data_IF_405460844840
#
_entry.id   IF_405460844840
#
_cell.length_a   1.000
_cell.length_b   1.000
_cell.length_c   1.000
_cell.angle_alpha   90.00
_cell.angle_beta   90.00
_cell.angle_gamma   90.00
#
_symmetry.space_group_name_H-M   'P 1'
#
loop_
_entity.id
_entity.type
_entity.pdbx_description
1 polymer ?
#
# COMPACT_ATOMS: atom_id res chain seq x y z
N UNK A 1 -8.89 -7.85 0.26
CA UNK A 1 -8.35 -7.17 1.15
C UNK A 1 -7.03 -7.46 1.33
N UNK A 2 -5.72 -6.70 1.50
CA UNK A 2 -4.51 -7.16 2.40
C UNK A 2 -3.98 -6.27 3.56
N UNK A 3 -3.16 -5.20 3.41
CA UNK A 3 -3.14 -4.28 4.65
C UNK A 3 -4.26 -3.36 5.25
N UNK A 4 -4.62 -3.27 6.37
CA UNK A 4 -5.62 -2.67 7.24
C UNK A 4 -4.90 -1.64 8.16
N UNK A 5 -5.46 -1.00 8.66
CA UNK A 5 -5.38 -0.18 10.17
C UNK A 5 -6.42 0.83 10.19
N UNK A 6 -6.94 1.31 11.74
CA UNK A 6 -7.75 1.68 12.64
C UNK A 6 -7.39 3.09 12.08
N UNK A 7 -7.75 3.89 11.60
CA UNK A 7 -8.24 5.28 11.89
C UNK A 7 -8.41 6.35 12.75
N UNK A 8 -8.14 7.28 12.95
CA UNK A 8 -8.19 8.19 14.21
C UNK A 8 -9.90 8.26 14.91
N UNK A 9 -10.78 8.06 13.98
CA UNK A 9 -12.03 8.63 13.80
C UNK A 9 -12.55 6.68 14.14
N UNK A 10 -11.73 6.05 14.74
CA UNK A 10 -11.95 4.44 15.09
C UNK A 10 -12.59 3.41 13.62
N UNK A 11 -12.71 3.97 12.66
CA UNK A 11 -12.99 2.98 11.42
C UNK A 11 -11.63 2.33 11.24
N UNK A 12 -12.13 1.23 10.80
CA UNK A 12 -10.72 0.76 9.75
C UNK A 12 -10.74 0.71 8.02
N UNK A 13 -9.37 1.12 7.87
CA UNK A 13 -9.02 1.50 6.64
C UNK A 13 -8.19 0.33 6.20
N UNK A 14 -9.00 -0.34 4.42
CA UNK A 14 -8.70 -1.26 4.10
C UNK A 14 -8.09 -1.20 2.72
N UNK A 15 -6.48 -1.33 2.09
CA UNK A 15 -6.25 -1.38 1.26
C UNK A 15 -7.04 -2.82 0.33
N UNK A 16 -7.95 -2.79 -1.02
CA UNK A 16 -8.30 -3.60 -1.60
C UNK A 16 -7.49 -3.80 -2.60
N UNK A 17 -7.00 -4.59 -2.74
CA UNK A 17 -6.42 -4.66 -3.89
C UNK A 17 -6.53 -4.95 -5.54
N UNK A 18 -7.95 -5.70 -5.00
CA UNK A 18 -9.25 -5.97 -6.37
C UNK A 18 -9.10 -7.32 -6.83
N UNK A 19 -8.71 -8.17 -6.17
CA UNK A 19 -8.33 -9.68 -6.02
C UNK A 19 -7.09 -10.22 -6.64
N UNK A 20 -6.73 -11.47 -6.76
CA UNK A 20 -5.32 -11.93 -7.11
C UNK A 20 -5.96 -13.60 -7.82
N UNK A 21 -5.50 -13.85 -8.33
CA UNK A 21 -5.50 -15.65 -8.92
C UNK A 21 -4.78 -16.24 -7.56
N UNK A 22 -5.22 -17.67 -7.38
CA UNK A 22 -4.96 -18.36 -6.23
C UNK A 22 -4.30 -19.67 -6.73
N UNK A 23 -3.08 -19.66 -6.59
CA UNK A 23 -2.28 -20.82 -6.61
C UNK A 23 -2.33 -21.90 -5.70
N UNK A 24 -2.84 -23.34 -5.64
CA UNK A 24 -2.33 -23.88 -4.47
C UNK A 24 -1.29 -25.05 -5.04
N UNK A 25 0.20 -24.62 -4.40
CA UNK A 25 1.46 -25.56 -4.40
C UNK A 25 1.29 -26.15 -3.29
N UNK A 26 1.71 -27.52 -3.65
CA UNK A 26 1.57 -28.50 -1.85
C UNK A 26 0.95 -27.90 -0.56
N UNK A 27 -0.08 -27.65 -1.16
CA UNK A 27 -1.21 -27.37 0.01
C UNK A 27 -1.08 -25.46 0.58
N UNK A 28 -0.19 -24.78 -0.21
CA UNK A 28 0.06 -23.27 0.61
C UNK A 28 -0.44 -22.55 -0.55
N UNK A 29 -1.96 -21.55 -0.20
CA UNK A 29 -2.63 -20.99 -1.34
C UNK A 29 -1.62 -19.93 -1.40
N UNK A 30 -1.05 -19.26 -2.76
CA UNK A 30 0.16 -18.53 -3.20
C UNK A 30 -0.58 -17.74 -3.81
N UNK A 31 -0.53 -16.58 -3.74
CA UNK A 31 -1.29 -15.30 -4.64
C UNK A 31 -0.17 -15.21 -5.86
N UNK A 32 -1.23 -15.47 -7.21
CA UNK A 32 -0.17 -15.18 -8.52
C UNK A 32 -0.62 -13.97 -8.84
N UNK A 33 -0.87 -13.81 -10.81
CA UNK A 33 -1.82 -12.02 -11.08
C UNK A 33 -2.78 -11.90 -10.57
N UNK A 34 -3.10 -10.77 -11.69
CA UNK A 34 -4.86 -10.26 -11.61
C UNK A 34 -5.34 -11.56 -12.04
N UNK A 35 -6.02 -11.93 -10.77
CA UNK A 35 -7.30 -12.72 -11.06
C UNK A 35 -8.50 -12.13 -12.08
N UNK A 36 -9.26 -13.59 -12.82
CA UNK A 36 -10.56 -12.79 -13.84
C UNK A 36 -11.34 -12.23 -13.29
N UNK A 37 -11.34 -11.86 -11.79
CA UNK A 37 -12.44 -11.34 -11.00
C UNK A 37 -12.04 -9.67 -10.41
N UNK A 38 -10.76 -9.40 -11.31
CA UNK A 38 -10.61 -8.46 -10.61
C UNK A 38 -11.42 -6.85 -10.74
N UNK A 39 -11.55 -6.56 -9.56
CA UNK A 39 -12.38 -5.51 -9.47
C UNK A 39 -11.99 -3.98 -9.64
N UNK A 40 -10.57 -4.06 -9.62
CA UNK A 40 -10.16 -2.72 -9.34
C UNK A 40 -9.35 -2.26 -7.77
N UNK A 41 -8.09 -1.56 -7.67
CA UNK A 41 -8.02 -1.55 -6.25
C UNK A 41 -8.46 0.00 -5.74
N UNK A 42 -8.40 -0.14 -4.68
CA UNK A 42 -9.33 0.82 -4.02
C UNK A 42 -9.08 1.38 -2.27
N UNK A 43 -8.55 2.12 -1.32
CA UNK A 43 -9.14 2.36 -0.28
C UNK A 43 -10.30 2.31 0.45
N UNK A 44 -10.74 1.07 1.00
CA UNK A 44 -12.55 1.51 1.86
C UNK A 44 -11.94 1.62 3.18
N UNK A 45 -13.48 2.26 3.71
CA UNK A 45 -13.17 2.65 5.40
C UNK A 45 -14.52 1.73 5.36
N UNK A 46 -14.42 1.27 6.50
CA UNK A 46 -15.78 -0.08 7.69
C UNK A 46 -15.66 1.28 8.92
N UNK A 47 -16.87 1.17 9.30
CA UNK A 47 -17.26 1.19 10.22
C UNK A 47 -17.67 0.30 11.01
N UNK A 48 -16.92 -0.02 12.31
CA UNK A 48 -17.30 -1.41 13.25
C UNK A 48 -18.46 -1.24 13.77
N UNK A 49 -18.78 -0.01 13.94
CA UNK A 49 -20.20 -0.38 14.38
C UNK A 49 -21.68 -0.75 13.62
N UNK A 50 -21.59 -0.28 12.60
CA UNK A 50 -22.60 -0.35 11.48
C UNK A 50 -22.20 -1.44 10.77
N UNK A 51 -21.03 -1.91 10.80
CA UNK A 51 -20.99 -2.87 9.28
C UNK A 51 -20.73 -1.68 8.16
N UNK A 52 -20.84 -0.96 7.63
CA UNK A 52 -20.99 -0.10 6.63
C UNK A 52 -19.83 0.51 6.16
N UNK A 53 -19.44 -0.24 4.55
CA UNK A 53 -18.53 -0.10 4.20
C UNK A 53 -18.36 0.97 2.25
N UNK A 54 -17.30 2.10 2.49
CA UNK A 54 -17.35 3.00 1.99
C UNK A 54 -16.29 3.42 1.18
N UNK A 55 -15.99 3.08 0.03
CA UNK A 55 -14.55 3.65 -1.30
C UNK A 55 -14.56 5.15 -0.88
N UNK A 56 -13.27 5.13 -0.45
CA UNK A 56 -13.15 6.09 -0.25
C UNK A 56 -12.18 7.21 -1.67
N UNK A 57 -10.75 6.05 -1.96
CA UNK A 57 -10.16 6.31 -3.31
C UNK A 57 -10.35 5.11 -3.66
N UNK A 58 -10.28 5.29 -5.39
CA UNK A 58 -10.17 4.35 -6.36
C UNK A 58 -8.82 4.72 -7.39
N UNK A 59 -8.36 6.01 -7.59
CA UNK A 59 -7.44 6.70 -8.47
C UNK A 59 -6.79 8.02 -7.54
N UNK A 60 -5.58 8.18 -8.43
CA UNK A 60 -4.79 9.45 -7.84
C UNK A 60 -4.79 10.16 -9.09
N UNK A 61 -5.05 11.32 -9.34
CA UNK A 61 -4.48 12.24 -10.51
C UNK A 61 -5.01 11.48 -12.09
N UNK A 62 -6.30 11.17 -11.73
CA UNK A 62 -6.13 10.10 -12.96
C UNK A 62 -5.99 9.06 -13.00
N UNK A 63 -4.95 8.53 -12.19
CA UNK A 63 -4.36 6.62 -12.58
C UNK A 63 -5.28 6.04 -11.71
N UNK A 64 -6.27 4.92 -12.11
CA UNK A 64 -6.51 4.07 -11.10
C UNK A 64 -5.56 3.26 -10.05
N UNK A 65 -5.48 3.35 -9.32
CA UNK A 65 -5.15 2.43 -8.38
C UNK A 65 -5.05 0.81 -8.92
N UNK A 66 -4.49 0.25 -8.31
CA UNK A 66 -4.27 -0.97 -8.94
C UNK A 66 -4.10 -2.42 -7.77
N UNK A 67 -3.57 -2.34 -7.33
CA UNK A 67 -2.82 -2.90 -5.83
C UNK A 67 -2.51 -2.57 -4.75
N UNK A 68 -3.56 -1.55 -3.88
CA UNK A 68 -3.33 -1.34 -2.40
C UNK A 68 -2.60 -2.15 -1.87
N UNK A 69 -1.93 -2.25 -0.67
CA UNK A 69 -1.35 -3.60 -0.05
C UNK A 69 -1.01 -3.07 1.03
N UNK A 70 -0.75 -2.14 1.97
CA UNK A 70 -0.27 -1.54 2.99
C UNK A 70 -0.95 -0.83 3.75
N UNK A 71 -1.03 -0.09 4.83
CA UNK A 71 -1.25 1.32 5.36
C UNK A 71 -0.65 1.22 6.55
N UNK A 72 -0.61 2.65 6.95
CA UNK A 72 -0.11 3.40 8.26
C UNK A 72 -0.79 4.75 8.49
N UNK A 73 -0.73 4.82 9.18
CA UNK A 73 -1.88 6.43 9.87
C UNK A 73 -0.38 6.98 10.70
N UNK A 74 -0.85 8.28 10.58
CA UNK A 74 0.51 8.96 11.07
C UNK A 74 -0.41 9.62 12.01
N UNK A 75 0.22 10.47 13.09
CA UNK A 75 0.11 11.35 14.41
C UNK A 75 -0.71 12.69 13.73
N UNK A 76 -0.68 12.90 12.34
CA UNK A 76 -1.58 14.37 11.92
C UNK A 76 -2.89 13.96 11.69
N UNK A 77 -3.10 12.49 11.58
CA UNK A 77 -4.44 11.71 11.09
C UNK A 77 -4.84 11.45 9.62
N UNK A 78 -3.25 11.52 9.15
CA UNK A 78 -3.36 11.34 7.64
C UNK A 78 -3.10 9.85 7.43
N UNK A 79 -2.48 9.32 6.46
CA UNK A 79 -2.67 7.77 6.41
C UNK A 79 -1.41 7.74 4.65
N UNK A 80 -0.24 7.17 5.18
CA UNK A 80 0.89 6.79 3.89
C UNK A 80 -0.15 5.17 3.29
N UNK A 81 -0.05 4.71 2.31
CA UNK A 81 -0.43 3.41 1.80
C UNK A 81 0.67 2.96 0.61
N UNK A 82 0.33 1.73 -0.06
CA UNK A 82 1.49 1.09 -0.85
C UNK A 82 0.38 0.91 -1.53
N UNK A 83 0.60 0.78 -3.32
CA UNK A 83 0.40 0.28 -4.36
C UNK A 83 1.52 -0.83 -4.92
N UNK A 84 0.87 -2.21 -5.03
CA UNK A 84 1.95 -3.10 -5.45
C UNK A 84 1.81 -3.00 -6.84
N UNK A 85 1.17 -2.88 -7.88
CA UNK A 85 0.77 -2.89 -9.14
C UNK A 85 -0.47 -4.56 -8.99
N UNK A 86 0.28 -4.70 -10.39
CA UNK A 86 -0.85 -6.27 -10.43
C UNK A 86 0.37 -6.56 -11.81
N UNK A 87 0.46 -8.16 -12.03
CA UNK A 87 0.90 -8.67 -12.76
C UNK A 87 0.09 -9.18 -13.47
N UNK A 88 -0.05 -9.15 -14.70
CA UNK A 88 -1.39 -9.50 -15.77
C UNK A 88 -0.61 -10.40 -16.69
N UNK A 89 -0.50 -11.37 -17.58
CA UNK A 89 -0.17 -11.98 -18.83
C UNK A 89 1.70 -11.57 -18.58
N UNK A 90 1.79 -10.71 -20.21
CA UNK A 90 3.55 -10.60 -19.90
C UNK A 90 3.69 -9.03 -19.37
N UNK A 91 2.89 -8.07 -18.67
CA UNK A 91 2.74 -7.05 -18.28
C UNK A 91 2.92 -6.84 -16.74
N UNK A 92 3.60 -5.70 -16.11
CA UNK A 92 3.31 -5.81 -14.59
C UNK A 92 3.41 -4.30 -14.25
N UNK A 93 2.35 -3.68 -13.32
CA UNK A 93 2.38 -2.82 -13.36
C UNK A 93 3.74 -2.24 -12.20
N UNK A 94 3.93 -1.26 -12.09
CA UNK A 94 5.32 -0.85 -11.34
C UNK A 94 3.84 -0.10 -9.88
N UNK A 95 4.93 -0.63 -8.84
CA UNK A 95 4.21 0.15 -7.50
C UNK A 95 4.64 1.59 -6.97
N UNK A 96 3.48 1.88 -6.05
CA UNK A 96 3.84 3.48 -5.68
C UNK A 96 3.95 3.74 -4.20
N UNK A 97 4.20 5.15 -3.59
CA UNK A 97 3.25 5.20 -2.31
C UNK A 97 2.88 6.50 -2.50
N UNK A 98 1.86 6.32 -1.54
CA UNK A 98 0.83 7.49 -1.29
C UNK A 98 0.78 7.97 -0.38
N UNK A 99 -0.08 9.07 -0.08
CA UNK A 99 -0.53 9.92 1.14
C UNK A 99 -1.81 10.53 0.91
N UNK A 100 -2.63 9.82 1.98
CA UNK A 100 -3.99 10.31 1.79
C UNK A 100 -4.40 11.04 3.28
N UNK A 101 -6.21 11.56 3.07
CA UNK A 101 -6.43 11.99 4.22
C UNK A 101 -8.12 11.09 4.39
N UNK A 102 -8.03 10.89 5.99
CA UNK A 102 -9.37 10.00 5.92
C UNK A 102 -10.62 10.32 5.57
N UNK A 103 -10.81 11.70 5.01
CA UNK A 103 -11.89 12.54 4.61
C UNK A 103 -12.49 11.94 3.20
N UNK A 104 -11.57 11.48 2.33
CA UNK A 104 -11.67 11.46 1.37
C UNK A 104 -11.21 12.36 0.14
N UNK A 105 -10.36 13.78 0.75
CA UNK A 105 -10.76 14.38 0.08
C UNK A 105 -9.36 14.92 -0.68
N UNK A 106 -8.20 14.46 -0.21
CA UNK A 106 -6.52 14.56 -0.42
C UNK A 106 -6.13 12.96 -0.65
N UNK A 107 -5.69 13.17 -1.92
CA UNK A 107 -4.73 11.86 -2.37
C UNK A 107 -3.64 12.37 -3.03
N UNK A 108 -2.40 11.70 -2.65
CA UNK A 108 -0.70 11.87 -3.51
C UNK A 108 -0.68 10.95 -3.53
N UNK A 109 -0.11 10.60 -4.95
CA UNK A 109 1.25 10.14 -5.36
C UNK A 109 2.56 10.83 -4.94
N UNK A 110 3.16 10.07 -3.60
CA UNK A 110 4.28 10.40 -3.52
C UNK A 110 5.73 9.92 -3.71
N UNK A 111 5.69 8.75 -4.07
CA UNK A 111 7.21 8.07 -4.99
C UNK A 111 6.27 7.08 -5.78
N UNK A 112 6.92 7.70 -7.01
CA UNK A 112 6.59 6.47 -8.06
C UNK A 112 7.50 6.69 -9.07
N UNK A 113 8.47 5.47 -9.60
CA UNK A 113 8.34 4.34 -9.90
C UNK A 113 8.50 3.45 -8.66
N UNK A 114 8.07 2.46 -7.73
CA UNK A 114 8.73 2.03 -6.90
C UNK A 114 8.20 0.24 -7.66
N UNK A 115 9.82 -0.96 -7.79
CA UNK A 115 9.25 -2.22 -8.59
C UNK A 115 7.74 -2.91 -8.13
N UNK A 116 7.99 -3.03 -6.59
CA UNK A 116 6.98 -3.82 -5.68
C UNK A 116 6.37 -3.21 -4.45
N UNK A 117 6.33 -2.11 -4.27
CA UNK A 117 5.77 -1.59 -2.81
C UNK A 117 4.71 -2.34 -2.18
N UNK A 118 5.46 -3.13 -1.12
CA UNK A 118 4.61 -3.81 -0.47
C UNK A 118 4.52 -3.16 0.76
N UNK A 119 5.33 -3.48 1.75
CA UNK A 119 4.90 -2.90 3.56
C UNK A 119 5.14 -1.81 3.63
N UNK A 120 4.62 -1.02 4.41
CA UNK A 120 4.74 0.63 4.85
C UNK A 120 4.97 0.38 6.24
N UNK A 121 5.99 1.41 6.89
CA UNK A 121 5.97 1.63 8.37
C UNK A 121 6.73 2.86 8.65
N UNK A 122 6.16 3.51 9.62
CA UNK A 122 6.45 4.84 10.10
C UNK A 122 8.03 4.64 11.22
N UNK A 123 8.82 5.36 11.43
CA UNK A 123 9.83 5.32 12.32
C UNK A 123 8.84 5.82 13.74
N UNK A 124 9.59 5.78 14.91
CA UNK A 124 8.79 5.97 16.22
C UNK A 124 8.65 7.56 16.49
N UNK A 125 9.52 8.04 15.97
CA UNK A 125 8.95 10.07 15.92
C UNK A 125 8.24 10.32 14.57
N UNK A 126 7.88 9.33 13.74
CA UNK A 126 7.61 9.27 12.53
C UNK A 126 8.26 10.66 11.70
N UNK A 127 9.24 10.77 11.45
CA UNK A 127 10.25 11.54 10.94
C UNK A 127 10.74 10.70 9.41
N UNK A 128 10.42 9.35 9.67
CA UNK A 128 10.64 8.73 8.14
C UNK A 128 9.61 7.53 8.01
N UNK A 129 9.14 7.27 6.61
CA UNK A 129 8.75 6.55 6.02
C UNK A 129 9.56 5.15 5.36
N UNK A 130 9.36 4.05 5.86
CA UNK A 130 10.00 2.84 5.46
C UNK A 130 8.98 2.11 4.26
N UNK A 131 9.70 1.82 3.17
CA UNK A 131 8.46 0.86 2.51
C UNK A 131 9.51 -0.52 1.83
N UNK A 132 8.82 -1.84 1.68
CA UNK A 132 9.35 -2.67 1.71
C UNK A 132 9.04 -2.70 -0.01
N UNK A 133 10.27 -3.21 -0.78
CA UNK A 133 10.12 -2.79 -2.35
C UNK A 133 10.81 -4.75 -2.53
N UNK A 134 9.73 -5.54 -2.36
CA UNK A 134 9.78 -7.04 -2.56
C UNK A 134 10.44 -7.58 -3.73
N UNK A 135 10.51 -7.06 -4.97
CA UNK A 135 11.06 -8.12 -5.76
C UNK A 135 12.44 -7.61 -5.60
N UNK A 136 12.97 -6.53 -5.89
CA UNK A 136 14.17 -6.25 -5.62
C UNK A 136 15.21 -6.94 -3.90
N UNK A 137 13.72 -6.63 -3.47
CA UNK A 137 14.81 -7.15 -1.90
C UNK A 137 14.83 -6.10 -1.34
N UNK A 138 14.24 -5.07 -1.31
CA UNK A 138 15.18 -3.80 -0.85
C UNK A 138 14.37 -3.07 0.30
N UNK A 139 14.90 -2.31 1.20
CA UNK A 139 13.89 -1.30 1.93
C UNK A 139 14.24 -0.24 2.04
N UNK A 140 13.88 0.79 1.48
CA UNK A 140 13.69 2.18 1.14
C UNK A 140 13.38 2.83 2.43
N UNK A 141 13.99 3.99 3.33
CA UNK A 141 13.44 4.98 3.87
C UNK A 141 13.21 6.42 3.26
N UNK A 142 12.48 7.31 3.60
CA UNK A 142 12.25 8.64 3.22
C UNK A 142 11.93 9.49 4.20
N UNK A 143 12.60 10.10 4.37
CA UNK A 143 12.72 11.36 5.43
C UNK A 143 11.78 12.27 4.92
N UNK A 144 10.39 12.30 6.34
CA UNK A 144 9.45 13.15 6.09
C UNK A 144 9.37 14.41 6.71
N UNK A 145 9.15 15.54 5.59
CA UNK A 145 9.26 17.26 6.09
C UNK A 145 7.83 17.70 6.21
N UNK A 146 6.71 16.96 6.01
CA UNK A 146 5.51 17.35 6.39
C UNK A 146 4.62 16.42 5.74
N UNK A 147 3.44 15.78 5.75
CA UNK A 147 2.43 15.37 5.47
C UNK A 147 2.26 15.15 4.37
N UNK A 148 2.01 14.01 3.36
CA UNK A 148 2.97 13.75 2.55
C UNK A 148 3.45 14.14 1.41
N UNK A 149 4.82 15.21 2.18
CA UNK A 149 5.94 15.73 1.97
C UNK A 149 7.11 14.55 2.46
N UNK A 150 8.14 14.22 1.53
CA UNK A 150 9.42 13.36 1.77
C UNK A 150 10.55 14.44 0.95
N UNK A 151 12.10 14.01 1.61
CA UNK A 151 13.01 14.17 0.42
C UNK A 151 13.48 12.99 0.10
N UNK A 152 14.77 12.80 -0.73
CA UNK A 152 15.30 12.00 -1.35
C UNK A 152 15.10 10.81 -1.18
N UNK A 153 15.10 9.16 -1.12
CA UNK A 153 15.31 7.56 -0.39
C UNK A 153 16.65 7.63 0.53
N UNK A 154 16.88 7.19 1.09
CA UNK A 154 17.87 6.37 1.82
C UNK A 154 17.52 5.24 1.64
N UNK A 155 18.74 4.22 0.48
CA UNK A 155 18.70 2.82 1.07
C UNK A 155 19.04 2.10 2.18
N UNK A 156 18.50 1.25 2.77
CA UNK A 156 18.90 1.02 4.30
C UNK A 156 19.23 -0.83 3.58
N UNK A 157 19.31 -1.17 2.82
CA UNK A 157 19.60 -2.69 2.61
C UNK A 157 19.15 -3.27 1.51
N UNK A 158 19.75 -4.46 0.79
CA UNK A 158 19.30 -5.08 -0.24
C UNK A 158 20.16 -6.31 0.29
N UNK A 159 18.88 -7.31 0.42
CA UNK A 159 19.02 -9.12 0.61
C UNK A 159 18.80 -9.59 -0.47
N UNK A 160 19.98 -10.26 -1.22
CA UNK A 160 19.81 -11.63 -1.61
C UNK A 160 19.10 -12.31 -1.64
N UNK A 161 17.88 -12.61 -2.15
CA UNK A 161 17.02 -13.97 -1.58
C UNK A 161 16.19 -14.19 -0.65
N UNK A 162 15.85 -12.95 -0.10
CA UNK A 162 14.40 -12.86 0.87
C UNK A 162 13.00 -12.19 0.10
N UNK A 163 12.09 -12.60 0.59
CA UNK A 163 10.79 -11.75 0.44
C UNK A 163 10.89 -10.96 1.54
N UNK A 164 11.06 -9.60 1.45
CA UNK A 164 10.86 -8.73 2.74
C UNK A 164 9.05 -8.29 2.70
N UNK A 165 8.67 -8.90 3.61
CA UNK A 165 6.91 -8.81 3.93
C UNK A 165 7.46 -7.84 4.97
N UNK A 166 7.04 -6.62 5.46
CA UNK A 166 6.80 -5.96 7.05
C UNK A 166 5.41 -5.81 6.40
N UNK A 167 5.40 -6.36 8.26
CA UNK A 167 3.82 -6.51 8.47
C UNK A 167 3.99 -5.78 10.43
N UNK A 168 3.88 -5.24 10.25
CA UNK A 168 4.26 -3.83 11.69
C UNK A 168 2.78 -4.19 12.52
#
# INVERSE_FOLDING_TARGET
PNGAAIGPDGCVYICNNGGFEWHNIDGLLIPGGQGDNYSGGRIEKVDLKTGSIETIYTECDGNPLKGPNDIVFDKEGGFWFTDLGKSYNRQKDQGALFYATPDGKFIKEVVFPIESANGVGLSPEEDIIYVADTTPGRLWGYPITEPGVIRGPKSFGVHSGMHFILSL
#
